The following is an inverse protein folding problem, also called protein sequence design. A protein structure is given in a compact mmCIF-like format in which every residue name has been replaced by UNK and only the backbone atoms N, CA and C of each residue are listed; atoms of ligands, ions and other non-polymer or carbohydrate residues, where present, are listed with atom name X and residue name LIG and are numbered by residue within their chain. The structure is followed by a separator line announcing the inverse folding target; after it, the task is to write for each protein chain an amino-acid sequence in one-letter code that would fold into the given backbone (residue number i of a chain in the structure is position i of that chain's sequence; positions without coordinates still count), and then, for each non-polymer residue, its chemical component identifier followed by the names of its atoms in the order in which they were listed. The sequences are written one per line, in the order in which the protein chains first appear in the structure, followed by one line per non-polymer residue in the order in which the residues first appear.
data_IF_468968154439
#
_entry.id   IF_468968154439
#
_cell.length_a   1.000
_cell.length_b   1.000
_cell.length_c   1.000
_cell.angle_alpha   90.00
_cell.angle_beta   90.00
_cell.angle_gamma   90.00
#
_symmetry.space_group_name_H-M   'P 1'
#
loop_
_entity.id
_entity.type
_entity.pdbx_description
1 polymer ?
#
# COMPACT_ATOMS: atom_id res chain seq x y z
N UNK A 1 19.02 -7.14 -12.51
CA UNK A 1 18.72 -7.38 -11.49
C UNK A 1 16.77 -6.88 -12.62
N UNK A 2 16.96 -5.77 -13.24
CA UNK A 2 15.53 -5.59 -13.90
C UNK A 2 15.50 -6.37 -15.20
N UNK A 3 15.87 -6.98 -15.61
CA UNK A 3 16.26 -7.70 -16.79
C UNK A 3 15.44 -8.64 -16.86
N UNK A 4 15.12 -9.11 -15.74
CA UNK A 4 14.00 -10.43 -15.54
C UNK A 4 13.08 -9.70 -15.35
N UNK A 5 11.73 -9.93 -16.62
CA UNK A 5 10.57 -9.02 -16.44
C UNK A 5 9.46 -9.23 -15.10
N UNK A 6 9.69 -10.32 -14.26
CA UNK A 6 9.41 -10.19 -13.08
C UNK A 6 9.43 -9.63 -12.19
N UNK A 7 10.51 -9.22 -12.35
CA UNK A 7 11.43 -8.44 -11.28
C UNK A 7 10.89 -6.72 -11.93
N UNK A 8 11.34 -6.59 -13.23
CA UNK A 8 10.57 -5.21 -13.44
C UNK A 8 9.21 -5.05 -13.14
N UNK A 9 8.54 -5.72 -13.23
CA UNK A 9 6.63 -5.78 -12.69
C UNK A 9 7.02 -5.70 -11.20
N UNK A 10 7.43 -6.15 -10.81
CA UNK A 10 7.04 -6.16 -9.17
C UNK A 10 7.52 -4.64 -8.49
N UNK A 11 8.72 -4.46 -9.61
CA UNK A 11 9.39 -3.12 -9.24
C UNK A 11 8.19 -2.36 -9.89
N UNK A 12 7.93 -2.17 -10.77
CA UNK A 12 7.02 -1.26 -11.17
C UNK A 12 5.50 -1.19 -10.09
N UNK A 13 5.14 -2.25 -9.63
CA UNK A 13 3.73 -2.32 -8.91
C UNK A 13 4.24 -1.80 -7.11
N UNK A 14 5.50 -1.92 -7.15
CA UNK A 14 6.66 -1.00 -5.90
C UNK A 14 6.26 0.40 -5.94
N UNK A 15 6.35 0.88 -6.97
CA UNK A 15 6.41 2.62 -7.97
C UNK A 15 5.27 2.58 -7.41
N UNK A 16 4.03 2.19 -8.62
CA UNK A 16 2.46 2.59 -8.50
C UNK A 16 1.79 2.63 -6.94
N UNK A 17 2.15 1.32 -6.26
CA UNK A 17 2.01 1.44 -4.56
C UNK A 17 2.46 2.68 -4.19
N UNK A 18 3.19 3.57 -4.24
CA UNK A 18 3.54 4.13 -2.98
C UNK A 18 3.26 5.46 -4.03
N UNK A 19 2.80 6.04 -5.37
CA UNK A 19 2.89 6.97 -6.42
C UNK A 19 1.15 6.97 -5.45
N UNK A 20 0.20 5.85 -5.45
CA UNK A 20 -1.36 6.13 -5.42
C UNK A 20 -1.64 6.64 -4.03
N UNK A 21 -0.54 6.02 -2.57
CA UNK A 21 -0.76 6.58 -0.95
C UNK A 21 0.21 7.79 -1.77
N UNK A 22 0.57 8.47 -2.04
CA UNK A 22 1.28 9.78 -2.00
C UNK A 22 0.07 10.93 -2.63
N UNK A 23 -0.51 10.36 -4.03
CA UNK A 23 -2.12 11.21 -4.17
C UNK A 23 -2.77 11.15 -3.26
N UNK A 24 -3.23 10.12 -2.67
CA UNK A 24 -3.63 10.15 -1.62
C UNK A 24 -3.72 11.15 -0.36
N UNK A 25 -2.57 10.80 -0.07
CA UNK A 25 -1.90 11.27 1.43
C UNK A 25 -1.27 12.55 1.56
N UNK A 26 -1.43 13.23 1.04
CA UNK A 26 -0.05 14.21 0.46
C UNK A 26 -0.97 15.68 1.17
N UNK A 27 -2.14 15.89 -0.02
CA UNK A 27 -3.35 16.68 0.00
C UNK A 27 -4.33 16.36 1.11
N UNK A 28 -4.28 15.24 1.29
CA UNK A 28 -6.18 15.76 2.60
C UNK A 28 -5.43 16.06 3.40
N UNK A 29 -4.83 16.48 4.31
CA UNK A 29 -4.78 17.05 5.12
C UNK A 29 -5.04 18.35 5.13
N UNK A 30 -4.76 19.09 4.00
CA UNK A 30 -4.98 20.24 3.56
C UNK A 30 -6.39 20.74 2.95
N UNK A 31 -6.67 19.42 2.12
CA UNK A 31 -8.41 19.28 2.24
C UNK A 31 -9.38 19.22 3.44
N UNK A 32 -9.07 18.36 4.27
CA UNK A 32 -9.67 18.25 5.75
C UNK A 32 -10.00 19.65 6.10
N UNK A 33 -8.95 20.42 6.02
CA UNK A 33 -9.01 21.88 6.39
C UNK A 33 -9.83 23.02 6.07
N UNK A 34 -9.77 23.00 4.52
CA UNK A 34 -10.38 23.68 3.98
C UNK A 34 -11.97 23.43 3.86
N UNK A 35 -12.29 22.35 3.49
CA UNK A 35 -13.64 21.85 3.72
C UNK A 35 -14.05 21.69 4.38
N UNK A 36 -13.55 20.96 5.81
CA UNK A 36 -14.37 20.53 6.59
C UNK A 36 -14.07 21.68 7.82
N UNK A 37 -12.95 22.52 7.79
CA UNK A 37 -12.91 23.27 8.98
C UNK A 37 -11.36 22.63 9.84
N UNK A 38 -11.29 21.33 9.67
CA UNK A 38 -10.73 20.60 10.80
C UNK A 38 -9.15 21.13 11.37
N UNK A 39 -9.29 21.26 12.42
CA UNK A 39 -7.38 21.89 13.09
C UNK A 39 -6.60 20.87 12.68
N UNK A 40 -5.37 21.85 13.33
CA UNK A 40 -4.39 20.85 12.79
C UNK A 40 -3.68 19.66 13.90
N UNK A 41 -4.53 19.81 15.13
CA UNK A 41 -4.11 18.76 16.46
C UNK A 41 -5.40 17.71 15.98
N UNK A 42 -6.64 18.08 15.25
CA UNK A 42 -7.80 17.02 14.73
C UNK A 42 -7.01 16.01 13.69
N UNK A 43 -6.39 16.89 12.98
CA UNK A 43 -5.58 16.19 12.00
C UNK A 43 -4.11 15.45 12.06
N UNK A 44 -3.28 16.06 13.37
CA UNK A 44 -2.38 15.01 13.56
C UNK A 44 -3.07 13.84 14.02
N UNK A 45 -4.11 14.15 15.44
CA UNK A 45 -4.68 13.03 15.74
C UNK A 45 -5.37 11.82 15.01
N UNK A 46 -6.12 11.91 13.50
CA UNK A 46 -6.43 11.35 12.66
C UNK A 46 -5.29 10.32 12.27
N UNK A 47 -3.77 11.14 11.95
CA UNK A 47 -2.76 10.27 11.41
C UNK A 47 -2.05 9.45 12.75
N UNK A 48 -1.97 9.97 13.95
CA UNK A 48 -1.62 8.59 14.76
C UNK A 48 -2.47 8.02 15.25
N UNK A 49 -3.67 7.99 14.95
CA UNK A 49 -4.49 6.42 15.32
C UNK A 49 -4.67 6.11 14.02
N UNK A 50 -4.14 6.36 12.98
CA UNK A 50 -4.36 5.28 11.63
C UNK A 50 -2.23 5.49 11.68
N UNK A 51 -1.53 5.50 12.17
CA UNK A 51 -0.06 4.47 12.52
C UNK A 51 -0.49 4.16 13.06
N UNK A 52 -1.27 3.71 14.75
CA UNK A 52 -1.22 2.95 15.46
C UNK A 52 -2.45 1.51 14.78
N UNK A 53 -2.66 1.87 13.78
CA UNK A 53 -3.52 0.79 13.15
C UNK A 53 -3.04 0.11 11.72
N UNK A 54 -1.99 1.08 11.47
CA UNK A 54 -0.75 0.64 10.67
C UNK A 54 0.07 -0.82 11.36
N UNK A 55 0.30 -0.02 11.83
CA UNK A 55 1.41 -0.93 12.84
C UNK A 55 0.68 -2.42 13.70
N UNK A 56 -0.08 -2.33 14.00
CA UNK A 56 -0.91 -3.70 14.56
C UNK A 56 -1.59 -3.92 13.39
N UNK A 57 -1.52 -4.01 12.55
CA UNK A 57 -2.27 -4.42 11.60
C UNK A 57 -0.98 -5.20 10.56
N UNK A 58 0.12 -4.61 10.74
CA UNK A 58 1.24 -5.29 9.49
C UNK A 58 1.87 -6.81 9.95
N UNK A 59 1.83 -6.96 11.30
CA UNK A 59 2.27 -8.47 11.15
C UNK A 59 0.90 -9.49 11.53
N UNK A 60 -0.34 -9.08 11.47
CA UNK A 60 -1.55 -9.84 11.13
C UNK A 60 -1.34 -10.43 9.63
N UNK A 61 -1.28 -9.13 8.75
CA UNK A 61 -1.10 -9.33 7.36
C UNK A 61 -0.67 -10.21 6.90
N UNK A 62 0.79 -10.17 7.33
CA UNK A 62 1.96 -11.40 7.30
C UNK A 62 1.30 -12.67 7.56
N UNK A 63 0.90 -13.29 8.84
CA UNK A 63 0.02 -14.32 9.00
C UNK A 63 -0.75 -14.70 8.24
N UNK A 64 -1.65 -13.84 7.97
CA UNK A 64 -2.99 -13.82 6.95
C UNK A 64 -2.60 -14.21 5.41
N UNK A 65 -1.67 -13.17 5.04
CA UNK A 65 -0.96 -13.48 4.03
C UNK A 65 -0.55 -15.40 3.44
N UNK A 66 0.24 -15.22 4.88
CA UNK A 66 0.52 -16.73 4.54
C UNK A 66 -0.40 -18.15 4.60
N UNK A 67 -1.42 -17.62 5.16
CA UNK A 67 -2.55 -18.89 5.00
C UNK A 67 -3.45 -19.00 3.60
N UNK A 68 -3.84 -17.32 3.17
CA UNK A 68 -4.74 -17.18 2.19
C UNK A 68 -3.90 -17.37 1.25
N UNK A 69 -2.69 -16.82 0.70
CA UNK A 69 -2.26 -16.33 -0.28
C UNK A 69 -1.73 -14.91 -0.01
N UNK A 70 -0.51 -14.75 -0.45
CA UNK A 70 0.24 -13.51 -0.38
C UNK A 70 -0.32 -12.47 -1.16
N UNK A 71 -0.38 -13.36 -2.79
CA UNK A 71 -0.95 -12.20 -4.13
C UNK A 71 -2.22 -12.27 -3.81
N UNK A 72 -2.86 -13.04 -3.27
CA UNK A 72 -4.53 -12.56 -3.36
C UNK A 72 -4.63 -11.34 -1.85
N UNK A 73 -4.03 -11.47 -0.77
CA UNK A 73 -4.24 -10.09 -0.03
C UNK A 73 -3.62 -8.92 -0.65
N UNK A 74 -2.62 -9.36 -1.12
CA UNK A 74 -2.11 -7.70 -1.74
C UNK A 74 -3.27 -7.15 -3.17
N UNK A 75 -4.09 -8.21 -3.79
CA UNK A 75 -4.83 -7.86 -4.47
C UNK A 75 -6.14 -7.10 -3.83
N UNK A 76 -6.50 -8.46 -2.89
CA UNK A 76 -8.20 -7.93 -2.26
C UNK A 76 -7.83 -6.59 -1.34
N UNK A 77 -6.89 -6.57 -0.61
CA UNK A 77 -6.47 -4.99 -0.01
C UNK A 77 -6.30 -3.78 -1.11
N UNK A 78 -5.55 -4.13 -2.11
CA UNK A 78 -6.01 -2.55 -3.49
C UNK A 78 -6.81 -2.56 -3.77
N UNK A 79 -7.82 -3.31 -3.85
CA UNK A 79 -9.33 -3.45 -4.20
C UNK A 79 -10.13 -2.48 -3.23
N UNK A 80 -9.45 -2.92 -2.05
CA UNK A 80 -10.71 -2.69 -1.08
C UNK A 80 -10.05 -1.25 -0.72
N UNK A 81 -8.70 -0.75 -1.17
CA UNK A 81 -8.03 0.61 -1.02
C UNK A 81 -9.00 1.63 -2.28
N UNK A 82 -8.75 1.52 -3.41
CA UNK A 82 -9.51 2.09 -4.29
C UNK A 82 -10.51 2.29 -4.18
N UNK A 83 -11.68 1.24 -3.44
CA UNK A 83 -13.09 2.10 -2.73
C UNK A 83 -12.94 2.80 -1.57
N UNK A 84 -12.43 2.70 -1.40
CA UNK A 84 -11.87 3.26 0.03
C UNK A 84 -11.43 5.35 -0.80
N UNK A 85 -11.14 4.63 -1.41
CA UNK A 85 -10.15 6.35 -1.84
C UNK A 85 -11.25 7.16 -3.12
N UNK A 86 -11.49 5.87 -4.03
CA UNK A 86 -12.82 6.88 -4.67
C UNK A 86 -14.18 7.21 -4.09
N UNK A 87 -14.37 6.76 -2.89
CA UNK A 87 -15.65 7.15 -2.22
C UNK A 87 -15.54 8.05 -0.67
N UNK A 88 -13.49 8.31 -1.03
CA UNK A 88 -13.59 9.75 0.42
C UNK A 88 -13.63 10.83 0.27
N UNK A 89 -14.04 11.38 -1.02
CA UNK A 89 -14.47 12.96 -0.94
C UNK A 89 -16.58 12.70 -1.15
N UNK A 90 -16.92 11.74 -1.27
CA UNK A 90 -18.13 11.79 -1.04
C UNK A 90 -18.88 11.41 0.47
N UNK A 91 -17.82 10.91 1.09
CA UNK A 91 -18.19 9.98 2.45
C UNK A 91 -18.24 10.99 3.67
N UNK A 92 -17.44 11.74 3.36
CA UNK A 92 -16.60 12.50 4.49
C UNK A 92 -17.31 13.80 4.39
N UNK A 93 -18.13 13.53 5.31
CA UNK A 93 -18.86 15.49 5.53
C UNK A 93 -18.52 15.99 6.73
N UNK A 94 -18.17 15.03 7.87
CA UNK A 94 -17.75 15.41 9.02
C UNK A 94 -16.29 14.65 9.63
N UNK A 95 -15.61 14.93 10.11
CA UNK A 95 -13.68 15.15 10.93
C UNK A 95 -14.25 13.82 11.07
N UNK A 96 -15.38 13.42 12.02
CA UNK A 96 -15.20 11.94 12.68
C UNK A 96 -15.38 10.60 11.58
N UNK A 97 -15.94 11.14 10.64
CA UNK A 97 -16.03 10.18 9.35
C UNK A 97 -14.56 10.06 8.59
N UNK A 98 -13.90 11.25 9.01
CA UNK A 98 -12.75 10.83 7.91
C UNK A 98 -11.94 10.13 9.12
N UNK A 99 -11.48 10.05 10.06
CA UNK A 99 -10.88 9.45 11.10
C UNK A 99 -11.08 8.06 10.95
N UNK A 100 -12.65 7.38 10.45
CA UNK A 100 -13.01 6.34 10.79
C UNK A 100 -12.43 5.75 9.07
N UNK A 101 -12.60 6.78 8.27
CA UNK A 101 -12.06 6.59 6.32
C UNK A 101 -10.65 6.47 6.34
N UNK A 102 -10.19 7.04 7.49
CA UNK A 102 -8.52 6.95 7.00
C UNK A 102 -7.73 5.84 7.91
N UNK A 103 -8.76 5.53 9.21
CA UNK A 103 -8.44 3.94 9.83
C UNK A 103 -8.35 2.90 9.09
N UNK A 104 -9.99 2.81 8.33
CA UNK A 104 -10.05 1.50 7.52
C UNK A 104 -8.70 1.83 6.01
N UNK A 105 -8.27 3.05 5.46
CA UNK A 105 -7.37 3.40 4.72
C UNK A 105 -5.92 2.46 5.17
N UNK A 106 -5.54 2.97 6.16
CA UNK A 106 -4.17 2.59 6.54
C UNK A 106 -4.50 1.03 7.22
N UNK A 107 -5.43 0.27 7.66
CA UNK A 107 -5.25 -0.76 7.22
C UNK A 107 -5.42 -1.58 6.04
N UNK A 108 -5.55 -1.05 5.16
CA UNK A 108 -5.87 -2.04 3.76
C UNK A 108 -3.88 -1.53 3.67
N UNK A 109 -3.30 -0.68 3.47
CA UNK A 109 -2.49 0.11 3.60
C UNK A 109 -1.48 -0.38 4.14
N UNK A 110 -1.47 -1.50 5.42
CA UNK A 110 -0.52 -2.34 5.85
C UNK A 110 -1.01 -3.64 5.58
N UNK A 111 -2.30 -4.25 5.24
CA UNK A 111 -2.56 -5.19 4.64
C UNK A 111 -1.67 -5.67 3.45
N UNK A 112 -1.37 -4.97 2.54
CA UNK A 112 -0.53 -4.89 1.93
C UNK A 112 0.90 -5.01 1.25
N UNK A 113 1.42 -3.92 2.47
CA UNK A 113 3.11 -3.89 3.06
C UNK A 113 3.69 -5.23 2.86
N UNK A 114 3.40 -5.68 4.09
CA UNK A 114 3.96 -7.16 4.26
C UNK A 114 3.91 -7.97 3.57
N UNK A 115 2.79 -8.54 2.67
CA UNK A 115 2.50 -9.70 1.98
C UNK A 115 3.67 -9.74 0.87
N UNK A 116 3.37 -7.85 0.46
CA UNK A 116 4.12 -7.30 -1.35
C UNK A 116 5.42 -7.90 -0.70
N UNK A 117 6.51 -6.87 0.33
CA UNK A 117 7.78 -7.70 0.53
C UNK A 117 7.70 -9.03 0.68
N UNK A 118 7.38 -9.58 1.43
CA UNK A 118 7.75 -10.95 1.53
C UNK A 118 7.36 -11.70 -0.14
N UNK A 119 6.53 -11.13 -1.00
CA UNK A 119 6.54 -11.91 -2.69
C UNK A 119 7.46 -11.23 -2.79
N UNK A 120 7.92 -9.92 -3.20
CA UNK A 120 9.63 -9.56 -3.45
C UNK A 120 10.47 -10.28 -3.34
N UNK A 121 10.86 -10.57 -1.88
CA UNK A 121 12.03 -11.34 -1.84
C UNK A 121 11.75 -12.86 -1.96
N UNK A 122 10.44 -13.65 -1.85
CA UNK A 122 11.03 -14.97 -2.92
C UNK A 122 10.91 -14.89 -4.48
N UNK A 123 11.25 -13.59 -5.16
CA UNK A 123 11.78 -14.20 -6.69
C UNK A 123 13.05 -13.92 -6.76
N UNK A 124 14.05 -14.07 -5.69
CA UNK A 124 15.51 -13.87 -6.08
C UNK A 124 15.82 -14.61 -4.79
N UNK A 125 16.96 -15.44 -5.22
CA UNK A 125 18.14 -15.86 -4.12
C UNK A 125 18.37 -15.19 -2.94
N UNK A 126 18.72 -15.65 -1.68
CA UNK A 126 19.13 -14.92 -0.32
C UNK A 126 19.76 -13.78 -0.49
N UNK A 127 21.57 -14.70 -1.41
CA UNK A 127 22.14 -13.59 -1.56
C UNK A 127 22.24 -12.12 -2.12
N UNK A 128 21.04 -11.93 -2.64
CA UNK A 128 20.34 -10.76 -3.65
C UNK A 128 18.77 -10.30 -3.21
N UNK A 129 18.50 -10.76 -2.36
CA UNK A 129 17.61 -10.11 -1.36
C UNK A 129 17.53 -8.72 -1.16
N UNK A 130 18.66 -8.44 0.11
CA UNK A 130 19.05 -7.14 0.19
C UNK A 130 19.31 -5.84 -1.04
N UNK A 131 19.88 -6.33 -2.01
CA UNK A 131 19.80 -5.59 -3.54
C UNK A 131 18.35 -5.02 -3.71
N UNK A 132 17.03 -6.58 -4.22
CA UNK A 132 15.91 -5.81 -4.58
C UNK A 132 15.44 -5.33 -3.75
N UNK A 133 15.81 -5.41 -2.64
CA UNK A 133 14.51 -4.44 -1.49
C UNK A 133 15.12 -3.04 -1.52
N UNK A 134 16.21 -2.97 -1.56
CA UNK A 134 17.09 -1.69 -1.50
C UNK A 134 16.23 -0.93 -3.13
N UNK A 135 16.03 -1.48 -4.19
CA UNK A 135 15.60 -0.85 -5.25
C UNK A 135 14.68 -0.71 -4.81
N UNK A 136 13.64 -2.06 -5.03
CA UNK A 136 11.98 -1.52 -4.56
C UNK A 136 11.84 -0.32 -3.38
N UNK A 137 12.61 -0.40 -2.84
CA UNK A 137 12.44 1.07 -1.56
C UNK A 137 12.73 1.96 -2.60
N UNK A 138 13.96 2.17 -3.12
CA UNK A 138 14.67 3.01 -3.76
C UNK A 138 13.02 3.81 -5.10
N UNK A 139 12.60 2.81 -5.88
CA UNK A 139 11.47 3.25 -6.68
C UNK A 139 10.26 3.55 -6.06
N UNK A 140 9.66 2.70 -4.65
CA UNK A 140 8.55 3.43 -4.13
C UNK A 140 9.04 4.79 -3.69
N UNK A 141 10.29 5.55 -3.48
CA UNK A 141 10.26 6.77 -3.21
C UNK A 141 10.12 7.59 -3.95
N UNK A 142 11.00 7.12 -5.19
CA UNK A 142 10.45 7.71 -6.36
C UNK A 142 9.06 8.04 -6.87
N UNK A 143 8.28 6.97 -6.72
CA UNK A 143 6.67 6.61 -6.87
C UNK A 143 5.97 8.45 -6.15
N UNK A 144 6.71 7.99 -4.36
CA UNK A 144 5.68 8.66 -3.75
C UNK A 144 6.01 10.23 -4.26
N UNK A 145 7.58 10.27 -4.71
CA UNK A 145 8.31 12.09 -4.84
C UNK A 145 7.06 12.85 -6.38
N UNK A 146 7.08 11.30 -7.61
CA UNK A 146 5.90 11.68 -8.42
C UNK A 146 4.47 11.82 -8.02
N UNK A 147 3.64 11.49 -7.37
CA UNK A 147 2.71 11.67 -7.00
C UNK A 147 3.01 12.82 -5.85
N UNK A 148 3.36 12.99 -5.34
CA UNK A 148 3.22 14.27 -4.49
C UNK A 148 3.34 15.65 -5.44
N UNK A 149 4.53 15.25 -6.20
CA UNK A 149 4.76 16.47 -7.57
C UNK A 149 3.49 16.38 -8.32
N UNK A 150 2.72 15.32 -8.67
CA UNK A 150 1.41 15.94 -9.33
C UNK A 150 -0.10 15.76 -8.27
N UNK A 151 0.37 15.58 -7.52
CA UNK A 151 -1.31 16.19 -6.28
C UNK A 151 -1.35 17.77 -6.48
N UNK A 152 -0.16 18.77 -6.54
CA UNK A 152 -0.71 19.63 -6.11
C UNK A 152 -1.09 20.69 -7.22
N UNK A 153 -0.84 20.43 -8.72
CA UNK A 153 -1.74 20.81 -10.01
C UNK A 153 -2.66 20.65 -10.42
N UNK A 154 -2.85 19.07 -9.37
CA UNK A 154 -3.90 18.15 -9.83
C UNK A 154 -5.17 18.83 -8.69
N UNK A 155 -4.72 19.15 -7.49
CA UNK A 155 -5.85 19.71 -6.34
C UNK A 155 -5.94 21.30 -7.16
N UNK A 156 -5.24 22.15 -7.61
CA UNK A 156 -5.45 23.09 -7.67
C UNK A 156 -6.13 23.52 -8.97
N UNK A 157 -6.13 22.74 -9.66
CA UNK A 157 -7.22 22.45 -11.07
C UNK A 157 -8.41 21.69 -10.73
N UNK A 158 -8.94 20.52 -10.10
CA UNK A 158 -10.21 19.77 -10.05
C UNK A 158 -10.22 19.44 -8.47
N UNK A 159 -9.22 20.31 -7.89
CA UNK A 159 -9.91 19.40 -6.42
C UNK A 159 -9.48 18.64 -5.70
N UNK A 160 -9.66 17.87 -4.63
CA UNK A 160 -9.00 16.58 -4.04
C UNK A 160 -9.36 15.39 -4.85
N UNK A 161 -11.12 15.56 -5.32
CA UNK A 161 -11.42 14.08 -6.28
C UNK A 161 -10.48 13.94 -7.30
N UNK A 162 -9.85 14.61 -7.52
CA UNK A 162 -8.50 14.35 -8.64
C UNK A 162 -7.19 13.24 -8.45
N UNK A 163 -7.15 13.72 -7.15
CA UNK A 163 -5.97 13.32 -6.26
C UNK A 163 -6.82 11.59 -5.89
N UNK A 164 -7.98 11.27 -5.79
CA UNK A 164 -8.26 10.27 -5.42
C UNK A 164 -8.19 9.46 -6.56
N UNK A 165 -8.91 10.22 -7.49
CA UNK A 165 -9.03 9.38 -8.59
C UNK A 165 -7.85 8.47 -9.23
N UNK A 166 -6.71 9.47 -9.40
CA UNK A 166 -5.46 9.65 -10.29
C UNK A 166 -4.93 8.08 -8.93
N UNK A 167 -5.29 8.35 -7.80
CA UNK A 167 -4.62 7.54 -6.73
C UNK A 167 -4.91 5.86 -6.81
N UNK A 168 -6.53 5.92 -7.03
CA UNK A 168 -7.27 5.31 -7.16
C UNK A 168 -6.77 4.36 -8.83
N UNK A 169 -6.16 4.87 -9.72
CA UNK A 169 -6.15 4.16 -11.04
C UNK A 169 -5.04 3.71 -10.33
N UNK A 170 -3.91 3.93 -10.42
CA UNK A 170 -2.29 4.04 -9.61
C UNK A 170 -2.56 2.40 -8.36
N UNK A 171 -3.40 2.67 -8.05
CA UNK A 171 -3.75 1.16 -6.86
C UNK A 171 -4.24 0.29 -7.67
N UNK A 172 -4.98 0.59 -8.58
CA UNK A 172 -5.46 -0.57 -9.74
C UNK A 172 -4.95 -1.38 -10.42
N UNK A 173 -3.87 -0.31 -11.31
CA UNK A 173 -3.03 -0.52 -12.13
C UNK A 173 -1.87 -1.73 -11.40
N UNK A 174 -1.80 -1.19 -9.84
CA UNK A 174 -0.78 -1.89 -8.97
C UNK A 174 -1.03 -3.77 -8.80
N UNK A 175 -2.70 -3.45 -8.73
CA UNK A 175 -3.12 -4.83 -8.56
C UNK A 175 -3.53 -5.71 -9.75
N UNK A 176 -3.79 -5.35 -11.12
CA UNK A 176 -3.51 -5.65 -12.05
C UNK A 176 -1.80 -5.81 -12.63
N UNK A 177 -0.71 -5.03 -12.33
CA UNK A 177 0.68 -5.36 -12.19
C UNK A 177 0.82 -6.71 -11.80
N UNK A 178 0.60 -6.69 -10.30
CA UNK A 178 0.33 -7.89 -9.00
C UNK A 178 -0.52 -9.41 -9.49
N UNK A 179 -1.75 -9.04 -10.47
CA UNK A 179 -2.09 -9.95 -10.87
C UNK A 179 -1.58 -10.99 -11.68
N UNK A 180 -1.28 -10.04 -13.07
CA UNK A 180 -1.00 -10.66 -14.34
C UNK A 180 0.61 -10.95 -14.44
N UNK A 181 1.17 -10.13 -13.23
CA UNK A 181 2.96 -10.24 -14.15
C UNK A 181 3.51 -10.83 -13.16
N UNK A 182 3.62 -11.16 -11.76
CA UNK A 182 3.84 -11.37 -10.06
C UNK A 182 3.56 -12.82 -10.49
N UNK A 183 4.41 -13.54 -10.42
CA UNK A 183 4.25 -15.28 -9.80
C UNK A 183 4.13 -15.42 -8.69
N UNK A 184 3.01 -15.86 -8.31
CA UNK A 184 3.64 -16.49 -7.06
C UNK A 184 3.94 -17.30 -6.60
N UNK A 185 5.10 -17.44 -5.54
CA UNK A 185 5.78 -18.05 -5.16
C UNK A 185 5.37 -19.64 -4.19
N UNK A 186 5.60 -20.77 -4.83
CA UNK A 186 4.97 -21.94 -4.35
C UNK A 186 4.98 -22.20 -2.72
N UNK A 187 4.12 -22.12 -1.69
CA UNK A 187 4.33 -22.10 -1.03
C UNK A 187 5.06 -23.19 -0.09
N UNK A 188 6.31 -23.33 0.56
CA UNK A 188 7.16 -24.72 0.69
C UNK A 188 6.51 -24.97 2.47
N UNK A 189 5.77 -26.05 1.93
CA UNK A 189 5.20 -27.18 2.52
C UNK A 189 6.28 -26.50 4.61
N UNK A 190 5.74 -25.85 5.59
CA UNK A 190 6.18 -25.77 6.23
C UNK A 190 6.82 -27.53 7.27
N UNK A 191 8.49 -27.27 6.73
CA UNK A 191 9.01 -28.28 7.50
C UNK A 191 8.75 -28.46 9.21
N UNK A 192 8.37 -29.91 8.66
CA UNK A 192 7.56 -30.18 10.33
C UNK A 192 9.28 -30.19 11.14
N UNK A 193 9.10 -29.80 12.10
CA UNK A 193 9.99 -30.13 13.51
C UNK A 193 10.80 -31.58 13.44
N UNK A 194 11.64 -31.25 12.73
CA UNK A 194 12.61 -33.01 12.93
C UNK A 194 12.82 -33.08 14.38
N UNK A 195 12.02 -34.06 15.33
CA UNK A 195 11.93 -34.22 16.13
C UNK A 195 13.23 -35.49 15.84
N UNK A 196 14.03 -35.17 16.76
CA UNK A 196 15.68 -35.41 17.09
C UNK A 196 15.23 -36.38 17.63
N UNK A 197 14.82 -37.96 17.20
CA UNK A 197 15.38 -38.92 18.42
C UNK A 197 16.54 -38.93 18.75
N UNK A 198 16.47 -38.24 19.53
CA UNK A 198 18.36 -39.28 20.59
C UNK A 198 18.20 -40.35 21.58
N UNK A 199 18.69 -41.08 20.56
CA UNK A 199 18.58 -42.62 22.00
C UNK A 199 19.45 -42.22 22.33
#
# INVERSE_FOLDING_TARGET
LLTRKEIASAAAAYFLMFMGVSLFVVYLPYWLEQDLGATPSAIATMFVVGGIANVLTGPQAGKLSDKIGRKRIVILSSLGLAVVMTLTTFVISAIWVAYAVFFVTMILVAMRMSPFSALLTALVDDERRGSLMSLAVALGQMGFAVGAALAGPLYTRFGYVSDTVLGTIAVVAMAAVVGYLVPEPELKPEQSPVVSAAD
#
